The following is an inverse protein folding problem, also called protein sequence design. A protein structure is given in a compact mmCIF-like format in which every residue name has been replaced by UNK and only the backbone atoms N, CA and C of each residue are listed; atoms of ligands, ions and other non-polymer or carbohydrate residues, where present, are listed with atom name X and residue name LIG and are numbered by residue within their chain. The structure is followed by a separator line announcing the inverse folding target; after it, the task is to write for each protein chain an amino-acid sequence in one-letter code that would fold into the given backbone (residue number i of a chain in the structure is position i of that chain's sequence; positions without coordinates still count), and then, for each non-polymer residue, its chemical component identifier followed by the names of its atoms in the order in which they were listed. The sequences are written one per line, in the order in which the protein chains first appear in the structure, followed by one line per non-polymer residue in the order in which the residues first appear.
data_IF_061046945314
#
_entry.id   IF_061046945314
#
_cell.length_a   1.000
_cell.length_b   1.000
_cell.length_c   1.000
_cell.angle_alpha   90.00
_cell.angle_beta   90.00
_cell.angle_gamma   90.00
#
_symmetry.space_group_name_H-M   'P 1'
#
loop_
_entity.id
_entity.type
_entity.pdbx_description
1 polymer ?
#
# COMPACT_ATOMS: atom_id res chain seq x y z
N UNK A 1 -23.67 17.37 20.13
CA UNK A 1 -23.35 18.30 19.81
C UNK A 1 -21.62 19.28 19.56
N UNK A 2 -21.24 18.62 19.51
CA UNK A 2 -19.59 19.31 19.29
C UNK A 2 -19.13 20.09 18.31
N UNK A 3 -18.91 21.20 18.27
CA UNK A 3 -18.68 21.92 16.94
C UNK A 3 -16.89 22.24 17.36
N UNK A 4 -15.91 21.71 16.34
CA UNK A 4 -14.41 21.86 15.69
C UNK A 4 -14.17 22.86 14.72
N UNK A 5 -13.81 23.75 14.68
CA UNK A 5 -13.56 25.21 13.48
C UNK A 5 -12.21 25.27 13.63
N UNK A 6 -11.61 24.21 13.69
CA UNK A 6 -9.92 24.25 12.99
C UNK A 6 -9.51 23.65 11.68
N UNK A 7 -10.56 23.35 10.81
CA UNK A 7 -9.93 22.40 9.88
C UNK A 7 -9.80 22.99 8.39
N UNK A 8 -10.32 24.11 8.64
CA UNK A 8 -10.17 25.23 7.11
C UNK A 8 -9.27 25.62 6.49
N UNK A 9 -8.45 25.15 7.16
CA UNK A 9 -6.89 25.75 6.58
C UNK A 9 -6.01 24.98 5.76
N UNK A 10 -6.33 23.96 4.91
CA UNK A 10 -5.61 23.54 4.04
C UNK A 10 -6.47 23.10 3.09
N UNK A 11 -5.78 23.41 1.21
CA UNK A 11 -6.33 22.95 0.27
C UNK A 11 -6.83 24.25 -0.38
N UNK A 12 -6.18 25.27 -1.31
CA UNK A 12 -7.00 26.28 -2.18
C UNK A 12 -6.82 26.03 -3.41
N UNK A 13 -6.33 24.76 -3.94
CA UNK A 13 -5.71 24.98 -5.36
C UNK A 13 -4.91 23.37 -5.78
N UNK A 14 -6.06 22.65 -6.24
CA UNK A 14 -5.60 21.76 -7.00
C UNK A 14 -6.97 21.45 -8.26
N UNK A 15 -7.15 22.64 -9.47
CA UNK A 15 -7.86 22.13 -10.58
C UNK A 15 -7.08 21.12 -11.84
N UNK A 16 -7.42 19.76 -11.91
CA UNK A 16 -6.94 18.94 -13.02
C UNK A 16 -7.76 19.04 -14.15
N UNK A 17 -6.49 19.92 -14.97
CA UNK A 17 -7.20 19.51 -16.24
C UNK A 17 -6.40 18.10 -17.81
N UNK A 18 -6.53 17.37 -18.12
CA UNK A 18 -6.48 16.47 -19.03
C UNK A 18 -5.13 16.52 -20.64
N UNK A 19 -4.44 16.32 -20.28
CA UNK A 19 -3.68 16.29 -22.15
C UNK A 19 -2.49 15.62 -22.02
N UNK A 20 -1.60 14.83 -22.68
CA UNK A 20 -1.87 13.95 -23.89
C UNK A 20 -0.70 13.03 -23.90
N UNK A 21 -1.14 11.48 -24.09
CA UNK A 21 -0.27 10.82 -24.39
C UNK A 21 1.17 11.35 -25.61
N UNK A 22 2.01 10.75 -25.29
CA UNK A 22 2.76 9.98 -26.36
C UNK A 22 4.19 9.59 -26.39
N UNK A 23 4.91 8.56 -26.44
CA UNK A 23 5.69 7.80 -27.17
C UNK A 23 6.67 6.71 -26.55
N UNK A 24 6.69 5.91 -26.97
CA UNK A 24 7.76 4.84 -27.19
C UNK A 24 8.60 4.36 -28.39
N UNK A 25 10.06 4.46 -27.00
CA UNK A 25 11.02 4.06 -28.17
C UNK A 25 11.87 3.09 -27.77
N UNK A 26 12.37 2.04 -28.50
CA UNK A 26 12.96 1.20 -29.09
C UNK A 26 14.56 1.03 -27.98
N UNK A 27 14.67 0.18 -26.95
CA UNK A 27 16.43 0.06 -26.18
C UNK A 27 16.65 -1.61 -26.61
N UNK A 28 18.02 -1.77 -27.13
CA UNK A 28 17.93 -2.85 -27.24
C UNK A 28 18.53 -4.14 -26.13
N UNK A 29 18.49 -4.96 -26.56
CA UNK A 29 18.94 -6.65 -25.58
C UNK A 29 20.73 -6.61 -25.42
N UNK A 30 20.85 -6.15 -24.05
CA UNK A 30 22.67 -6.20 -23.90
C UNK A 30 22.14 -7.74 -22.81
N UNK A 31 22.74 -8.43 -23.27
CA UNK A 31 23.14 -9.73 -22.14
C UNK A 31 24.30 -9.50 -21.13
N UNK A 32 23.90 -9.39 -20.00
CA UNK A 32 24.72 -9.25 -18.54
C UNK A 32 25.20 -10.73 -18.14
N UNK A 33 26.80 -10.76 -18.12
CA UNK A 33 27.46 -12.40 -17.65
C UNK A 33 27.16 -11.78 -16.05
N UNK A 34 27.10 -13.12 -15.76
CA UNK A 34 27.62 -13.25 -14.30
C UNK A 34 28.75 -13.25 -14.11
N UNK A 35 29.30 -12.17 -12.59
CA UNK A 35 30.71 -11.64 -12.41
C UNK A 35 30.83 -11.93 -11.51
N UNK A 36 31.74 -12.46 -10.75
CA UNK A 36 32.11 -12.51 -9.26
C UNK A 36 31.54 -11.63 -8.63
N UNK A 37 31.50 -11.70 -7.29
CA UNK A 37 31.05 -11.16 -5.89
C UNK A 37 32.25 -9.79 -5.97
N UNK A 38 31.92 -8.64 -5.31
CA UNK A 38 33.21 -7.34 -5.17
C UNK A 38 33.54 -7.30 -3.75
N UNK A 39 34.96 -6.84 -3.93
CA UNK A 39 35.68 -7.03 -2.79
C UNK A 39 35.30 -5.98 -1.32
N UNK A 40 35.85 -5.95 -0.63
CA UNK A 40 35.32 -5.72 0.86
C UNK A 40 35.66 -3.80 0.76
N UNK A 41 36.48 -3.37 -0.25
CA UNK A 41 36.90 -1.73 -0.45
C UNK A 41 35.58 -1.20 -1.37
N UNK A 42 35.28 -2.40 -2.50
CA UNK A 42 33.88 -1.89 -3.77
C UNK A 42 32.56 -1.58 -2.51
N UNK A 43 32.64 -2.57 -1.32
CA UNK A 43 31.13 -2.40 -0.08
C UNK A 43 31.36 -0.93 0.07
N UNK A 44 32.45 -0.38 0.48
CA UNK A 44 32.16 0.90 1.31
C UNK A 44 31.64 2.32 0.07
N UNK A 45 32.00 1.95 -0.51
CA UNK A 45 31.46 3.19 -1.86
C UNK A 45 30.46 2.73 -2.69
N UNK A 46 29.50 1.86 -2.37
CA UNK A 46 28.84 1.12 -3.10
C UNK A 46 27.45 1.32 -1.71
N UNK A 47 27.90 1.45 -0.15
CA UNK A 47 27.39 1.99 0.79
C UNK A 47 26.82 3.10 0.53
N UNK A 48 27.44 3.82 -0.16
CA UNK A 48 27.32 5.81 -0.11
C UNK A 48 26.11 6.15 -1.04
N UNK A 49 26.02 5.02 -2.28
CA UNK A 49 24.86 5.87 -3.03
C UNK A 49 23.82 4.87 -3.16
N UNK A 50 23.07 4.45 -1.87
CA UNK A 50 21.78 4.21 -2.04
C UNK A 50 21.04 5.07 -0.54
N UNK A 51 20.74 6.37 -1.14
CA UNK A 51 19.96 7.21 -0.36
C UNK A 51 19.53 6.84 0.68
N UNK A 52 19.84 7.05 2.28
CA UNK A 52 19.32 6.58 3.30
C UNK A 52 18.02 7.26 3.22
N UNK A 53 16.93 6.59 2.96
CA UNK A 53 15.71 6.84 2.45
C UNK A 53 15.13 7.47 4.46
N UNK A 54 14.92 8.33 4.96
CA UNK A 54 14.62 8.72 6.12
C UNK A 54 12.99 8.73 6.40
N UNK A 55 13.13 8.09 7.26
CA UNK A 55 12.34 7.77 8.48
C UNK A 55 11.05 8.81 7.83
N UNK A 56 11.01 10.41 8.06
CA UNK A 56 10.28 11.13 7.56
C UNK A 56 9.53 11.01 6.12
N UNK A 57 10.52 10.65 5.01
CA UNK A 57 10.27 10.55 3.60
C UNK A 57 9.47 9.26 3.29
N UNK A 58 9.89 8.36 4.04
CA UNK A 58 8.59 7.08 4.04
C UNK A 58 7.51 7.32 4.02
N UNK A 59 7.78 7.95 5.73
CA UNK A 59 6.19 8.31 6.27
C UNK A 59 5.24 9.18 5.41
N UNK A 60 5.88 10.20 4.44
CA UNK A 60 5.31 11.03 3.66
C UNK A 60 4.85 10.19 2.48
N UNK A 61 5.81 9.05 1.56
CA UNK A 61 4.94 7.99 0.93
C UNK A 61 4.37 7.42 1.42
N UNK A 62 3.77 6.81 3.04
CA UNK A 62 3.18 5.83 3.50
C UNK A 62 1.79 6.37 3.12
N UNK A 63 2.04 7.79 3.68
CA UNK A 63 0.46 8.62 4.09
C UNK A 63 -0.15 8.82 2.61
N UNK A 64 0.86 9.36 1.28
CA UNK A 64 0.38 9.22 0.40
C UNK A 64 -0.58 7.95 -0.41
N UNK A 65 0.13 6.85 -0.03
CA UNK A 65 -0.28 5.68 -0.88
C UNK A 65 -1.81 5.72 -0.49
N UNK A 66 -1.97 5.94 0.65
CA UNK A 66 -3.41 5.14 1.62
C UNK A 66 -4.36 6.41 1.57
N UNK A 67 -3.46 8.03 0.96
CA UNK A 67 -4.49 8.75 1.28
C UNK A 67 -5.21 9.03 -0.31
N UNK A 68 -4.35 8.66 -1.68
CA UNK A 68 -4.83 8.29 -2.90
C UNK A 68 -5.90 7.09 -2.76
N UNK A 69 -5.80 6.16 -1.94
CA UNK A 69 -6.02 4.67 -2.11
C UNK A 69 -7.73 5.40 -1.55
N UNK A 70 -7.64 5.65 -0.56
CA UNK A 70 -9.27 6.46 0.25
C UNK A 70 -9.65 7.58 -1.24
N UNK A 71 -9.29 7.85 -2.05
CA UNK A 71 -9.78 8.70 -3.40
C UNK A 71 -9.94 7.69 -4.54
N UNK A 72 -9.53 6.33 -4.62
CA UNK A 72 -9.81 5.46 -5.23
C UNK A 72 -8.43 5.54 -6.24
N UNK A 73 -7.60 6.17 -6.05
CA UNK A 73 -6.45 5.93 -6.97
C UNK A 73 -5.23 5.28 -6.64
N UNK A 74 -5.87 3.67 -7.19
CA UNK A 74 -5.22 2.22 -7.31
C UNK A 74 -3.85 2.21 -8.17
N UNK A 75 -3.66 3.57 -8.92
CA UNK A 75 -2.77 3.47 -9.96
C UNK A 75 -1.55 4.11 -9.30
N UNK A 76 -1.89 5.34 -8.85
CA UNK A 76 -0.69 6.20 -7.50
C UNK A 76 -0.38 4.72 -6.67
N UNK A 77 -0.74 4.36 -6.10
CA UNK A 77 -0.72 3.18 -5.19
C UNK A 77 0.24 2.14 -5.78
N UNK A 78 -0.01 1.85 -7.10
CA UNK A 78 0.62 0.68 -7.91
C UNK A 78 2.21 1.17 -7.86
N UNK A 79 2.42 2.62 -8.53
CA UNK A 79 3.31 3.08 -9.12
C UNK A 79 4.30 3.13 -7.98
N UNK A 80 4.19 2.72 -6.96
CA UNK A 80 5.33 2.36 -5.64
C UNK A 80 5.87 1.46 -6.19
N UNK A 81 4.93 -0.15 -6.77
CA UNK A 81 5.84 -1.42 -6.26
C UNK A 81 6.61 -1.33 -8.14
N UNK A 82 7.61 -2.28 -7.38
CA UNK A 82 8.18 -3.21 -8.75
C UNK A 82 7.13 -3.71 -10.00
N UNK A 83 7.79 -4.00 -11.37
CA UNK A 83 6.35 -4.84 -11.75
C UNK A 83 6.27 -6.16 -11.52
N UNK A 84 7.65 -6.94 -10.69
CA UNK A 84 7.39 -8.53 -10.17
C UNK A 84 7.29 -8.27 -8.97
N UNK A 85 6.40 -7.00 -8.78
CA UNK A 85 6.55 -7.20 -7.16
C UNK A 85 5.81 -8.27 -6.56
N UNK A 86 5.23 -9.06 -5.17
CA UNK A 86 4.58 -9.02 -4.49
C UNK A 86 3.91 -8.99 -3.03
N UNK A 87 2.39 -8.76 -3.85
CA UNK A 87 1.39 -8.64 -2.55
C UNK A 87 0.53 -9.69 -1.54
N UNK A 88 0.86 -9.74 -0.30
CA UNK A 88 0.28 -11.02 0.00
C UNK A 88 -0.88 -10.24 1.25
N UNK A 89 -1.93 -10.22 1.55
CA UNK A 89 -2.64 -9.75 2.49
C UNK A 89 -2.59 -11.45 3.25
N UNK A 90 -2.59 -11.31 4.79
CA UNK A 90 -2.89 -12.86 5.18
C UNK A 90 -4.68 -12.78 5.29
N UNK A 91 -4.69 -14.15 5.19
CA UNK A 91 -5.56 -15.06 5.53
C UNK A 91 -6.47 -15.61 4.17
N UNK A 92 -7.74 -16.25 4.03
CA UNK A 92 -8.53 -16.95 3.49
C UNK A 92 -9.26 -16.14 2.15
N UNK A 93 -8.83 -16.79 0.71
CA UNK A 93 -9.41 -15.96 -0.05
C UNK A 93 -10.98 -16.54 -0.30
N UNK A 94 -11.50 -17.55 0.42
CA UNK A 94 -12.74 -17.76 0.60
C UNK A 94 -13.96 -17.09 1.44
N UNK A 95 -13.01 -16.29 2.29
CA UNK A 95 -13.07 -15.46 3.26
C UNK A 95 -13.50 -13.94 3.03
N UNK A 96 -12.03 -13.61 2.23
CA UNK A 96 -11.41 -12.09 2.10
C UNK A 96 -11.30 -12.17 0.67
N UNK A 97 -12.11 -12.09 -0.82
CA UNK A 97 -11.46 -12.12 -1.92
C UNK A 97 -9.98 -11.74 -2.22
N UNK A 98 -10.02 -10.57 -1.62
CA UNK A 98 -8.60 -10.04 -1.83
C UNK A 98 -7.37 -10.53 -0.91
N UNK A 99 -7.41 -11.45 -0.44
CA UNK A 99 -6.42 -12.40 0.84
C UNK A 99 -5.75 -13.17 -0.39
N UNK A 100 -4.59 -13.79 -0.11
CA UNK A 100 -3.65 -14.29 0.10
C UNK A 100 -2.61 -13.71 -1.55
N UNK A 101 -1.46 -14.62 -1.69
CA UNK A 101 -0.90 -14.28 -2.44
C UNK A 101 -1.12 -13.13 -3.64
N UNK A 102 -0.44 -12.75 -4.74
CA UNK A 102 -0.53 -11.76 -5.40
C UNK A 102 0.85 -11.80 -6.26
N UNK A 103 0.80 -11.76 -7.62
CA UNK A 103 2.08 -11.38 -8.16
C UNK A 103 2.23 -10.27 -9.36
N UNK A 104 2.49 -9.48 -9.78
CA UNK A 104 3.15 -8.48 -10.39
C UNK A 104 1.35 -7.45 -10.31
N UNK A 105 1.94 -6.08 -10.98
CA UNK A 105 1.06 -5.22 -10.65
C UNK A 105 -0.38 -5.03 -10.97
N UNK A 106 -0.97 -6.71 -12.12
CA UNK A 106 -1.51 -6.90 -12.62
C UNK A 106 -2.84 -7.58 -11.70
N UNK A 107 -2.18 -8.52 -11.19
CA UNK A 107 -2.71 -9.26 -9.79
C UNK A 107 -2.80 -8.36 -8.38
N UNK A 108 -2.25 -7.85 -8.21
CA UNK A 108 -2.23 -6.33 -7.24
C UNK A 108 -3.37 -5.67 -7.29
N UNK A 109 -3.76 -4.92 -8.20
CA UNK A 109 -4.34 -4.33 -8.69
C UNK A 109 -6.01 -5.01 -8.54
N UNK A 110 -5.87 -6.47 -9.10
CA UNK A 110 -7.08 -6.96 -9.40
C UNK A 110 -7.58 -6.99 -7.63
N UNK A 111 -6.57 -7.41 -6.40
CA UNK A 111 -6.93 -7.84 -5.44
C UNK A 111 -7.33 -6.30 -4.85
N UNK A 112 -6.83 -5.14 -4.99
CA UNK A 112 -7.41 -3.78 -4.49
C UNK A 112 -8.82 -3.83 -4.79
N UNK A 113 -9.12 -3.69 -6.19
CA UNK A 113 -10.72 -3.46 -6.70
C UNK A 113 -11.50 -4.43 -5.96
N UNK A 114 -10.66 -5.67 -5.85
CA UNK A 114 -11.85 -6.54 -5.23
C UNK A 114 -12.07 -6.71 -3.81
N UNK A 115 -11.23 -6.05 -3.02
CA UNK A 115 -10.81 -5.26 -1.63
C UNK A 115 -12.40 -4.39 -1.65
N UNK A 116 -12.14 -3.48 -2.91
CA UNK A 116 -12.76 -2.05 -2.29
C UNK A 116 -14.49 -2.29 -3.29
N UNK A 117 -14.47 -3.51 -3.33
CA UNK A 117 -16.10 -4.04 -4.08
C UNK A 117 -17.01 -4.02 -3.07
N UNK A 118 -16.18 -4.40 -1.96
CA UNK A 118 -17.02 -4.96 -0.35
C UNK A 118 -16.59 -3.82 0.80
N UNK A 119 -15.39 -3.47 0.94
CA UNK A 119 -15.23 -2.56 1.85
C UNK A 119 -14.63 -1.03 1.08
N UNK A 120 -14.96 0.42 2.15
CA UNK A 120 -14.40 1.28 2.10
C UNK A 120 -13.36 1.49 3.18
N UNK A 121 -12.42 1.98 2.89
CA UNK A 121 -11.39 2.78 4.15
C UNK A 121 -11.62 4.19 4.43
N UNK A 122 -12.69 4.42 5.55
CA UNK A 122 -13.27 5.54 5.95
C UNK A 122 -12.11 6.31 6.72
N UNK A 123 -10.89 5.84 7.37
CA UNK A 123 -10.23 6.26 8.04
C UNK A 123 -9.09 5.55 8.64
N UNK A 124 -7.57 6.43 8.13
CA UNK A 124 -6.44 5.52 8.10
C UNK A 124 -5.57 6.25 8.54
N UNK A 125 -4.72 6.10 9.71
CA UNK A 125 -3.33 6.61 10.60
C UNK A 125 -2.32 5.29 10.79
N UNK A 126 -1.64 5.94 10.66
CA UNK A 126 -0.53 5.50 11.00
C UNK A 126 0.37 5.55 12.29
N UNK A 127 0.41 4.25 12.82
CA UNK A 127 0.89 4.66 14.62
C UNK A 127 2.21 4.82 14.80
N UNK A 128 2.73 3.47 14.24
CA UNK A 128 4.39 3.16 14.36
C UNK A 128 5.00 2.60 12.66
N UNK A 129 6.36 2.62 13.02
CA UNK A 129 7.16 2.62 12.10
C UNK A 129 8.86 2.06 11.79
N UNK A 130 9.19 1.42 11.59
CA UNK A 130 10.30 0.67 11.65
C UNK A 130 11.44 0.35 10.40
N UNK A 131 12.32 1.02 10.09
CA UNK A 131 13.36 0.69 9.01
C UNK A 131 14.11 0.12 9.03
N UNK A 132 14.56 -1.09 8.60
CA UNK A 132 16.18 -1.69 8.47
C UNK A 132 16.42 -1.71 7.29
N UNK A 133 16.88 -0.73 6.72
CA UNK A 133 17.46 -0.34 5.80
C UNK A 133 18.44 -1.16 5.23
N UNK A 134 18.46 -1.48 3.91
CA UNK A 134 17.94 -1.03 2.68
C UNK A 134 16.91 -1.78 2.59
N UNK A 135 16.93 -3.22 3.55
CA UNK A 135 16.03 -4.37 3.06
C UNK A 135 14.06 -4.66 3.39
N UNK A 136 14.15 -3.50 4.67
CA UNK A 136 12.81 -3.87 5.05
C UNK A 136 12.43 -2.46 6.32
N UNK A 137 10.86 -2.68 5.89
CA UNK A 137 10.48 -1.79 6.81
C UNK A 137 8.96 -2.58 7.56
N UNK A 138 8.67 -2.37 8.29
CA UNK A 138 7.71 -2.51 9.29
C UNK A 138 6.89 -0.98 9.75
N UNK A 139 5.24 -1.19 9.50
CA UNK A 139 4.36 -0.13 9.56
C UNK A 139 3.54 -0.65 10.25
N UNK A 140 2.84 0.08 11.59
CA UNK A 140 1.44 -0.30 12.20
C UNK A 140 0.85 0.68 12.11
N UNK A 141 -0.45 0.24 11.89
CA UNK A 141 -1.23 1.18 11.54
C UNK A 141 -3.13 1.26 12.05
N UNK A 142 -3.62 1.89 12.02
CA UNK A 142 -5.08 1.50 12.24
C UNK A 142 -6.34 2.06 11.29
N UNK A 143 -7.34 1.81 11.17
CA UNK A 143 -8.20 2.20 10.23
C UNK A 143 -9.46 1.86 10.75
N UNK A 144 -10.71 2.61 10.13
CA UNK A 144 -12.12 2.41 10.13
C UNK A 144 -12.68 2.10 8.81
N UNK A 145 -12.87 0.70 8.76
CA UNK A 145 -13.47 0.10 7.55
C UNK A 145 -15.15 0.32 7.70
N UNK A 146 -15.73 0.57 6.27
CA UNK A 146 -17.25 0.22 6.41
C UNK A 146 -17.60 -0.50 5.02
N UNK A 147 -18.28 -1.68 5.63
CA UNK A 147 -18.49 -2.42 4.82
C UNK A 147 -19.75 -2.19 3.69
N UNK A 148 -19.66 -1.71 2.28
CA UNK A 148 -20.79 -1.12 1.74
C UNK A 148 -21.57 -1.52 1.33
N UNK A 149 -22.17 -3.25 1.57
CA UNK A 149 -23.66 -3.98 1.56
C UNK A 149 -23.89 -3.78 2.91
N UNK A 150 -23.39 -3.98 4.41
CA UNK A 150 -24.44 -3.86 5.16
C UNK A 150 -23.99 -2.65 6.03
N UNK A 151 -23.17 -1.78 5.60
CA UNK A 151 -23.01 -0.44 6.18
C UNK A 151 -22.23 -0.17 7.63
N UNK A 152 -21.83 -1.56 7.56
CA UNK A 152 -21.25 -1.99 9.26
C UNK A 152 -19.73 -0.93 9.23
N UNK A 153 -19.71 -0.69 10.57
CA UNK A 153 -18.07 0.16 10.59
C UNK A 153 -17.31 -1.21 11.75
N UNK A 154 -16.23 -1.10 11.57
CA UNK A 154 -15.10 -1.50 12.73
C UNK A 154 -13.64 -0.59 12.55
N UNK A 155 -13.31 -0.65 13.79
CA UNK A 155 -11.36 -0.43 13.59
C UNK A 155 -10.66 -1.27 13.35
N UNK A 156 -9.98 -1.50 12.15
CA UNK A 156 -9.14 -2.74 12.30
C UNK A 156 -7.72 -1.92 12.54
N UNK A 157 -6.81 -2.59 13.17
CA UNK A 157 -5.38 -2.56 13.35
C UNK A 157 -4.78 -3.07 12.86
N UNK A 158 -3.62 -2.86 12.44
CA UNK A 158 -2.61 -4.07 11.47
C UNK A 158 -1.05 -3.54 11.64
N UNK A 159 -0.16 -4.83 10.88
CA UNK A 159 1.30 -4.42 10.49
C UNK A 159 1.20 -4.57 8.95
N UNK A 160 2.15 -3.89 7.99
CA UNK A 160 2.47 -3.93 6.94
C UNK A 160 3.94 -4.26 6.81
N UNK A 161 4.48 -5.84 6.75
CA UNK A 161 5.98 -5.82 6.10
C UNK A 161 5.98 -5.70 4.77
N UNK A 162 7.26 -5.12 4.46
CA UNK A 162 7.50 -4.43 3.08
C UNK A 162 9.24 -4.46 2.89
N UNK A 163 9.27 -4.95 1.37
CA UNK A 163 10.59 -4.96 1.33
C UNK A 163 10.90 -3.95 0.14
N UNK A 164 12.18 -3.76 -0.11
CA UNK A 164 12.35 -2.54 -1.04
C UNK A 164 13.52 -2.77 -2.38
N UNK A 165 13.64 -2.17 -3.35
CA UNK A 165 14.37 -2.27 -4.12
C UNK A 165 14.61 -0.94 -4.82
N UNK A 166 15.91 -0.05 -5.12
CA UNK A 166 15.51 1.37 -6.05
C UNK A 166 14.35 1.93 -5.52
N UNK A 167 13.80 2.21 -4.51
CA UNK A 167 12.45 2.91 -3.97
C UNK A 167 11.43 2.06 -4.24
N UNK A 168 11.54 0.92 -4.79
CA UNK A 168 10.23 0.32 -5.22
C UNK A 168 10.11 -0.93 -4.24
N UNK A 169 8.79 -1.08 -3.61
CA UNK A 169 8.42 -2.23 -3.18
C UNK A 169 8.61 -3.54 -3.86
N UNK A 170 9.24 -4.43 -3.66
CA UNK A 170 9.11 -5.91 -4.15
C UNK A 170 8.48 -6.86 -3.58
N UNK A 171 8.63 -6.55 -1.59
CA UNK A 171 7.20 -7.63 -1.20
C UNK A 171 6.43 -7.00 -0.43
N UNK A 172 5.24 -6.85 -0.14
CA UNK A 172 4.66 -6.26 0.80
C UNK A 172 3.32 -7.66 1.08
N UNK A 173 3.38 -7.33 2.85
CA UNK A 173 2.95 -8.37 3.52
C UNK A 173 2.20 -7.65 4.62
N UNK A 174 0.38 -7.72 4.24
CA UNK A 174 0.05 -7.68 5.65
C UNK A 174 -1.02 -8.26 6.55
N UNK A 175 -1.14 -7.97 8.08
CA UNK A 175 -1.40 -8.50 9.06
C UNK A 175 -2.07 -7.52 10.02
N UNK A 176 -3.50 -8.35 9.72
CA UNK A 176 -4.76 -7.90 10.58
C UNK A 176 -5.29 -8.67 10.79
N UNK A 177 -6.46 -8.13 11.71
CA UNK A 177 -7.56 -9.27 12.32
C UNK A 177 -8.43 -9.78 10.85
N UNK A 178 -8.24 -10.39 10.14
CA UNK A 178 -9.31 -10.99 8.57
C UNK A 178 -10.76 -11.75 9.42
N UNK A 179 -10.56 -12.22 10.56
CA UNK A 179 -12.16 -12.86 11.07
C UNK A 179 -12.85 -11.29 11.28
N UNK A 180 -12.45 -10.33 12.25
CA UNK A 180 -13.43 -8.99 12.11
C UNK A 180 -13.63 -8.34 10.87
N UNK A 181 -12.93 -8.46 10.20
CA UNK A 181 -13.25 -8.02 8.44
C UNK A 181 -13.78 -8.92 7.70
N UNK A 182 -14.10 -10.43 7.76
CA UNK A 182 -14.92 -11.10 7.80
C UNK A 182 -16.53 -10.89 8.04
N UNK A 183 -16.45 -10.57 9.48
CA UNK A 183 -17.89 -10.64 10.67
C UNK A 183 -18.45 -9.38 9.73
N UNK A 184 -17.69 -8.33 9.80
CA UNK A 184 -18.35 -7.40 8.93
C UNK A 184 -19.28 -7.13 7.56
N UNK A 185 -18.84 -8.30 6.81
CA UNK A 185 -19.39 -8.79 5.79
C UNK A 185 -20.33 -9.68 5.82
N UNK A 186 -20.92 -9.88 7.05
CA UNK A 186 -21.79 -10.90 7.48
C UNK A 186 -23.09 -9.87 7.60
N UNK A 187 -23.99 -10.01 7.39
CA UNK A 187 -25.27 -9.03 8.05
C UNK A 187 -25.28 -9.85 9.11
N UNK A 188 -25.40 -9.25 10.08
CA UNK A 188 -26.54 -9.80 11.51
C UNK A 188 -28.00 -9.13 10.90
N UNK A 189 -28.57 -10.44 10.83
CA UNK A 189 -29.86 -10.84 10.77
C UNK A 189 -30.73 -10.47 11.64
N UNK A 190 -30.15 -9.45 12.81
CA UNK A 190 -30.73 -9.01 13.39
C UNK A 190 -31.70 -7.80 12.95
N UNK A 191 -32.50 -7.83 12.12
CA UNK A 191 -33.84 -7.29 12.24
C UNK A 191 -34.22 -6.91 13.90
N UNK A 192 -34.30 -5.59 14.82
CA UNK A 192 -34.78 -5.90 16.17
C UNK A 192 -36.53 -6.60 15.69
N UNK A 193 -37.39 -6.64 17.44
CA UNK A 193 -38.53 -7.54 16.18
C UNK A 193 -39.74 -6.30 16.25
#
# INVERSE_FOLDING_TARGET
MFYFPELAAIWPNVTLSPATCRNIGHAKSESVAIGAAPTRAARKGIAMKYMTMRREDFMAICRDIYARRARGDVEAGLALFHDNATYRMMGSRAIIPAAGLRVGKAEIREAWKAFDVDFEIVGFEVDDFVVDTPRMSYMSWHMTLCNRGTGALAEVEGVDRMKWQDHKITEWTRYFDTALVAALGQSDGHGEP
#
